data_IF_779128418082
#
_entry.id   IF_779128418082
#
_cell.length_a   1.000
_cell.length_b   1.000
_cell.length_c   1.000
_cell.angle_alpha   90.00
_cell.angle_beta   90.00
_cell.angle_gamma   90.00
#
_symmetry.space_group_name_H-M   'P 1'
#
loop_
_entity.id
_entity.type
_entity.pdbx_description
1 polymer ?
#
# COMPACT_ATOMS: atom_id res chain seq x y z
N UNK A 1 42.89 -17.05 21.85
CA UNK A 1 41.78 -18.00 21.72
C UNK A 1 40.32 -17.21 22.78
N UNK A 2 40.94 -17.56 24.21
CA UNK A 2 40.29 -17.42 25.38
C UNK A 2 39.67 -16.32 25.67
N UNK A 3 40.18 -15.11 25.05
CA UNK A 3 39.54 -13.87 25.59
C UNK A 3 38.56 -13.43 24.67
N UNK A 4 38.41 -13.56 23.27
CA UNK A 4 37.09 -14.14 22.50
C UNK A 4 35.93 -14.90 22.95
N UNK A 5 35.61 -15.09 24.00
CA UNK A 5 35.00 -16.42 24.28
C UNK A 5 34.06 -15.73 25.36
N UNK A 6 34.91 -14.63 26.20
CA UNK A 6 35.22 -14.17 27.24
C UNK A 6 33.74 -12.82 26.73
N UNK A 7 34.17 -11.87 25.44
CA UNK A 7 33.88 -10.92 25.34
C UNK A 7 32.45 -11.33 24.44
N UNK A 8 32.44 -12.23 23.90
CA UNK A 8 30.98 -12.71 23.12
C UNK A 8 29.94 -13.11 23.95
N UNK A 9 30.53 -13.82 25.24
CA UNK A 9 29.74 -13.96 26.41
C UNK A 9 29.09 -12.96 27.29
N UNK A 10 29.90 -11.64 27.48
CA UNK A 10 29.74 -10.12 27.99
C UNK A 10 28.34 -9.63 26.85
N UNK A 11 28.84 -9.42 25.80
CA UNK A 11 27.94 -8.85 24.38
C UNK A 11 26.41 -9.64 24.49
N UNK A 12 26.43 -11.08 25.05
CA UNK A 12 24.75 -11.78 25.02
C UNK A 12 23.97 -11.48 26.27
N UNK A 13 25.08 -11.59 27.36
CA UNK A 13 24.47 -11.18 28.59
C UNK A 13 24.16 -9.55 28.71
N UNK A 14 24.67 -8.53 28.36
CA UNK A 14 24.26 -7.28 27.83
C UNK A 14 23.21 -7.03 27.36
N UNK A 15 22.99 -7.82 26.27
CA UNK A 15 21.45 -7.71 25.41
C UNK A 15 20.60 -8.19 25.57
N UNK A 16 20.52 -9.83 26.76
CA UNK A 16 19.80 -10.11 27.81
C UNK A 16 19.03 -9.48 28.61
N UNK A 17 19.72 -8.61 29.46
CA UNK A 17 19.80 -7.79 30.14
C UNK A 17 18.84 -6.48 29.97
N UNK A 18 19.29 -5.80 28.66
CA UNK A 18 18.63 -4.72 28.05
C UNK A 18 17.07 -5.35 27.84
N UNK A 19 16.94 -6.40 26.76
CA UNK A 19 15.62 -7.01 26.95
C UNK A 19 15.14 -7.48 27.76
N UNK A 20 15.50 -7.77 29.15
CA UNK A 20 15.12 -7.95 30.65
C UNK A 20 14.06 -6.61 31.37
N UNK A 21 14.92 -5.51 30.67
CA UNK A 21 15.06 -4.25 32.01
C UNK A 21 13.69 -3.43 31.11
N UNK A 22 13.60 -3.79 29.54
CA UNK A 22 13.12 -2.71 28.76
C UNK A 22 11.30 -3.22 28.94
N UNK A 23 11.09 -4.19 29.82
CA UNK A 23 9.91 -4.71 30.33
C UNK A 23 9.01 -4.23 31.32
N UNK A 24 10.23 -3.51 32.08
CA UNK A 24 9.19 -3.05 33.72
C UNK A 24 9.28 -1.28 33.42
N UNK A 25 9.28 -0.37 32.27
CA UNK A 25 9.28 0.84 32.60
C UNK A 25 8.03 1.30 31.52
N UNK A 26 6.88 0.92 31.79
CA UNK A 26 5.87 1.51 31.25
C UNK A 26 4.49 1.90 31.46
N UNK A 27 4.62 1.88 32.89
CA UNK A 27 2.44 2.16 33.48
C UNK A 27 3.27 3.20 34.75
N UNK A 28 3.05 4.69 34.09
CA UNK A 28 2.64 5.80 35.30
C UNK A 28 2.25 6.86 34.69
N UNK A 29 0.88 6.95 34.00
CA UNK A 29 0.07 8.11 33.36
C UNK A 29 -1.01 8.43 33.04
N UNK A 30 -1.44 8.44 33.78
CA UNK A 30 -3.02 9.30 34.35
C UNK A 30 -4.25 8.22 33.90
N UNK A 31 -4.90 8.76 34.92
CA UNK A 31 -6.55 7.20 35.07
C UNK A 31 -7.45 8.22 33.67
N UNK A 32 -7.61 7.29 32.67
CA UNK A 32 -8.61 7.40 31.56
C UNK A 32 -9.52 6.20 32.37
N UNK A 33 -10.98 6.52 32.69
CA UNK A 33 -11.80 5.84 33.33
C UNK A 33 -12.66 5.27 31.66
N UNK A 34 -11.74 3.75 32.54
CA UNK A 34 -12.16 2.54 31.09
C UNK A 34 -13.11 2.01 31.34
N UNK A 35 -14.19 2.94 32.13
CA UNK A 35 -15.50 2.17 32.25
C UNK A 35 -16.07 1.66 31.06
N UNK A 36 -15.81 1.88 29.95
CA UNK A 36 -16.97 1.85 28.57
C UNK A 36 -16.14 1.20 27.32
N UNK A 37 -14.75 0.58 27.71
CA UNK A 37 -14.88 -0.57 26.52
C UNK A 37 -15.28 -2.08 27.36
N UNK A 38 -16.37 -2.44 27.13
CA UNK A 38 -16.46 -3.39 27.26
C UNK A 38 -17.97 -4.16 26.11
N UNK A 39 -17.43 -3.39 24.78
CA UNK A 39 -17.19 -5.02 23.81
C UNK A 39 -17.07 -5.45 22.99
N UNK A 40 -16.32 -6.96 23.75
CA UNK A 40 -15.70 -7.78 23.01
C UNK A 40 -16.75 -7.72 22.10
N UNK A 41 -16.69 -7.73 20.94
CA UNK A 41 -17.67 -8.54 19.66
C UNK A 41 -17.67 -10.13 19.87
N UNK A 42 -18.88 -10.18 20.49
CA UNK A 42 -19.27 -11.66 21.03
C UNK A 42 -19.55 -12.60 19.34
N UNK A 43 -19.22 -11.84 18.72
CA UNK A 43 -19.49 -12.94 17.06
C UNK A 43 -18.21 -13.52 16.72
N UNK A 44 -17.55 -14.07 17.41
CA UNK A 44 -16.18 -14.97 16.81
C UNK A 44 -17.28 -16.01 17.14
N UNK A 45 -17.91 -16.86 16.12
CA UNK A 45 -18.56 -18.00 16.10
C UNK A 45 -17.45 -18.62 15.48
N UNK A 46 -17.01 -20.12 15.71
CA UNK A 46 -16.51 -21.19 15.26
C UNK A 46 -16.65 -21.17 13.85
N UNK A 47 -15.39 -20.23 13.10
CA UNK A 47 -14.97 -20.55 11.40
C UNK A 47 -14.89 -21.89 11.13
N UNK A 48 -14.75 -22.06 9.85
CA UNK A 48 -13.92 -23.12 9.39
C UNK A 48 -12.47 -22.99 9.67
N UNK A 49 -11.60 -23.79 10.27
CA UNK A 49 -10.26 -23.71 10.10
C UNK A 49 -9.06 -22.78 8.73
N UNK A 50 -10.10 -22.82 7.89
CA UNK A 50 -9.69 -22.22 6.38
C UNK A 50 -10.30 -20.52 6.56
N UNK A 51 -10.89 -19.94 7.51
CA UNK A 51 -10.92 -18.33 7.82
C UNK A 51 -10.44 -17.68 8.79
N UNK A 52 -9.36 -16.82 8.91
CA UNK A 52 -8.60 -16.17 9.75
C UNK A 52 -9.02 -14.45 10.12
N UNK A 53 -9.65 -14.54 11.47
CA UNK A 53 -10.31 -12.88 11.31
C UNK A 53 -8.78 -12.37 12.06
N UNK A 54 -8.53 -11.11 11.42
CA UNK A 54 -7.16 -10.57 12.16
C UNK A 54 -7.48 -8.73 13.04
N UNK A 55 -8.79 -8.79 13.04
CA UNK A 55 -9.25 -7.80 13.39
C UNK A 55 -10.10 -6.83 12.59
N UNK A 56 -9.64 -6.90 11.13
CA UNK A 56 -10.08 -6.13 10.26
C UNK A 56 -10.62 -6.56 9.14
N UNK A 57 -9.61 -7.47 8.97
CA UNK A 57 -10.04 -8.51 7.37
C UNK A 57 -10.32 -10.26 8.20
N UNK A 58 -11.06 -10.79 7.23
CA UNK A 58 -11.45 -12.09 7.01
C UNK A 58 -10.47 -12.39 6.31
N UNK A 59 -9.49 -13.49 6.28
CA UNK A 59 -8.24 -14.19 5.19
C UNK A 59 -9.17 -15.31 5.56
N UNK A 60 -8.90 -15.82 4.18
CA UNK A 60 -9.78 -16.87 3.31
C UNK A 60 -8.89 -17.82 2.97
N UNK A 61 -8.59 -19.15 3.07
CA UNK A 61 -7.45 -20.06 3.34
C UNK A 61 -7.51 -21.03 2.05
N UNK A 62 -7.63 -21.23 0.82
CA UNK A 62 -7.76 -22.15 0.06
C UNK A 62 -9.24 -22.43 -0.55
N UNK A 63 -10.41 -21.67 -0.89
CA UNK A 63 -11.74 -21.75 -1.45
C UNK A 63 -12.28 -20.89 -2.58
N UNK A 64 -10.54 -20.66 -2.84
CA UNK A 64 -10.40 -19.74 -4.26
C UNK A 64 -10.15 -20.42 -5.10
N UNK A 65 -10.92 -20.39 -6.41
CA UNK A 65 -10.95 -20.85 -7.84
C UNK A 65 -10.33 -19.52 -8.75
N UNK A 66 -9.09 -19.70 -9.50
CA UNK A 66 -9.06 -18.82 -10.27
C UNK A 66 -9.08 -19.12 -11.74
N UNK A 67 -9.88 -18.92 -12.30
CA UNK A 67 -10.05 -18.78 -14.33
C UNK A 67 -9.58 -17.72 -14.87
N UNK A 68 -9.18 -17.56 -15.77
CA UNK A 68 -8.89 -16.50 -16.87
C UNK A 68 -8.97 -15.07 -16.40
N UNK A 69 -8.22 -14.77 -15.25
CA UNK A 69 -7.48 -13.87 -14.21
C UNK A 69 -9.12 -13.52 -13.39
N UNK A 70 -10.02 -14.36 -13.13
CA UNK A 70 -10.77 -13.94 -12.32
C UNK A 70 -10.99 -14.36 -11.05
N UNK A 71 -10.79 -14.03 -9.95
CA UNK A 71 -11.26 -14.45 -9.00
C UNK A 71 -12.23 -15.21 -8.35
N UNK A 72 -12.29 -16.47 -7.90
CA UNK A 72 -14.02 -17.37 -7.92
C UNK A 72 -13.59 -17.05 -5.99
N UNK A 73 -14.60 -17.04 -5.51
CA UNK A 73 -14.88 -17.40 -3.92
C UNK A 73 -16.07 -17.86 -3.62
N UNK A 74 -15.94 -19.28 -3.10
CA UNK A 74 -16.68 -19.98 -2.11
C UNK A 74 -18.20 -19.66 -1.67
N UNK A 75 -18.90 -19.84 -2.09
CA UNK A 75 -20.39 -19.47 -1.53
C UNK A 75 -20.76 -19.52 -0.28
N UNK A 76 -19.97 -21.06 0.41
CA UNK A 76 -19.92 -21.45 1.59
C UNK A 76 -18.94 -20.39 2.57
N UNK A 77 -17.99 -19.90 2.25
CA UNK A 77 -16.94 -19.17 2.94
C UNK A 77 -17.70 -17.83 2.98
N UNK A 78 -18.25 -17.45 1.40
CA UNK A 78 -18.69 -16.11 1.81
C UNK A 78 -20.25 -15.65 2.91
N UNK A 79 -20.39 -16.69 3.14
CA UNK A 79 -22.26 -16.93 4.15
C UNK A 79 -21.03 -16.94 5.43
N UNK A 80 -19.94 -17.58 5.85
CA UNK A 80 -19.52 -17.49 7.09
C UNK A 80 -18.76 -15.98 7.24
N UNK A 81 -18.29 -15.34 6.21
CA UNK A 81 -17.67 -14.01 6.45
C UNK A 81 -19.36 -12.68 6.28
N UNK A 82 -19.91 -12.85 5.32
CA UNK A 82 -20.98 -11.89 5.56
C UNK A 82 -22.20 -12.40 5.31
N UNK A 83 -22.99 -11.69 6.47
CA UNK A 83 -24.29 -12.24 6.50
C UNK A 83 -25.58 -11.96 5.14
N UNK A 84 -25.06 -13.08 4.01
CA UNK A 84 -25.71 -13.17 2.96
C UNK A 84 -27.01 -14.38 3.03
N UNK A 85 -28.07 -13.85 2.22
CA UNK A 85 -29.05 -14.81 2.25
C UNK A 85 -29.61 -15.21 0.85
N UNK A 86 -29.40 -16.53 0.78
CA UNK A 86 -29.92 -17.38 -0.58
C UNK A 86 -31.02 -18.27 -0.60
N UNK A 87 -31.68 -17.51 -1.71
CA UNK A 87 -32.74 -18.51 -2.41
C UNK A 87 -32.72 -18.66 -4.12
N UNK A 88 -32.96 -20.09 -3.87
CA UNK A 88 -32.47 -21.47 -5.00
C UNK A 88 -34.21 -21.73 -5.52
N UNK A 89 -34.78 -21.65 -6.44
CA UNK A 89 -36.11 -22.06 -7.07
C UNK A 89 -35.82 -22.25 -8.66
N UNK A 90 -35.56 -23.31 -8.86
CA UNK A 90 -35.37 -24.20 -10.27
C UNK A 90 -34.09 -23.37 -10.40
N UNK A 91 -33.92 -23.20 -11.65
CA UNK A 91 -33.03 -22.07 -12.15
C UNK A 91 -32.15 -20.81 -12.01
N UNK A 92 -33.16 -20.29 -11.02
CA UNK A 92 -32.66 -19.28 -10.31
C UNK A 92 -32.01 -18.80 -8.72
N UNK A 93 -30.84 -18.39 -8.83
CA UNK A 93 -30.17 -18.50 -7.34
C UNK A 93 -30.11 -16.63 -7.50
N UNK A 94 -31.03 -16.28 -6.02
CA UNK A 94 -30.59 -15.10 -5.86
C UNK A 94 -29.57 -14.88 -4.79
N UNK A 95 -28.87 -14.26 -4.14
CA UNK A 95 -28.00 -13.82 -2.97
C UNK A 95 -28.01 -12.22 -3.08
N UNK A 96 -28.53 -12.05 -1.43
CA UNK A 96 -29.09 -11.10 -1.08
C UNK A 96 -28.21 -10.18 0.17
N UNK A 97 -27.70 -9.28 0.57
CA UNK A 97 -27.28 -8.60 1.40
C UNK A 97 -27.73 -7.24 1.82
N UNK A 98 -27.13 -7.02 2.84
CA UNK A 98 -27.94 -5.92 2.77
C UNK A 98 -28.93 -4.74 2.19
N UNK A 99 -29.80 -5.65 1.54
CA UNK A 99 -30.64 -4.72 0.80
C UNK A 99 -30.60 -4.97 -0.77
N UNK A 100 -29.27 -5.27 -0.92
CA UNK A 100 -28.50 -5.25 -2.61
C UNK A 100 -28.81 -6.80 -2.95
N UNK A 101 -28.61 -7.27 -4.19
CA UNK A 101 -28.55 -8.18 -4.19
C UNK A 101 -28.17 -9.20 -5.85
N UNK A 102 -27.55 -10.17 -5.98
CA UNK A 102 -27.41 -10.84 -7.52
C UNK A 102 -28.66 -11.97 -7.53
N UNK A 103 -28.68 -11.54 -8.62
CA UNK A 103 -29.56 -12.91 -9.52
C UNK A 103 -29.23 -13.48 -10.35
N UNK A 104 -29.01 -14.86 -10.43
CA UNK A 104 -28.70 -15.96 -11.34
C UNK A 104 -29.68 -16.66 -11.96
N UNK A 105 -30.19 -16.51 -13.31
CA UNK A 105 -30.66 -17.17 -13.93
C UNK A 105 -29.83 -18.38 -14.65
N UNK A 106 -29.79 -19.45 -15.07
CA UNK A 106 -29.38 -20.50 -15.76
C UNK A 106 -27.60 -20.43 -15.38
N UNK A 107 -26.95 -20.19 -14.19
CA UNK A 107 -26.44 -19.60 -13.97
C UNK A 107 -25.19 -18.25 -14.15
N UNK A 108 -26.06 -17.52 -15.26
CA UNK A 108 -25.93 -15.94 -15.85
C UNK A 108 -26.33 -15.32 -15.02
N UNK A 109 -26.17 -13.77 -14.98
CA UNK A 109 -25.98 -13.05 -13.87
C UNK A 109 -27.16 -12.35 -14.56
N UNK A 110 -28.43 -11.58 -14.56
CA UNK A 110 -29.54 -10.96 -14.65
C UNK A 110 -30.02 -9.80 -14.12
N UNK A 111 -29.05 -8.92 -13.74
CA UNK A 111 -28.99 -7.89 -12.54
C UNK A 111 -29.62 -7.05 -13.87
N UNK A 112 -30.33 -5.98 -13.76
CA UNK A 112 -30.76 -4.93 -14.62
C UNK A 112 -29.71 -3.85 -14.68
N UNK A 113 -28.84 -4.20 -14.17
CA UNK A 113 -27.59 -2.60 -14.12
C UNK A 113 -26.55 -3.29 -15.42
N UNK A 114 -26.26 -4.86 -15.50
CA UNK A 114 -25.55 -5.75 -15.86
C UNK A 114 -25.08 -5.35 -17.39
N UNK A 115 -24.15 -4.51 -17.85
CA UNK A 115 -23.79 -4.99 -19.56
C UNK A 115 -23.96 -6.35 -20.10
N UNK A 116 -23.89 -6.42 -21.22
CA UNK A 116 -24.02 -7.87 -22.02
C UNK A 116 -22.96 -8.10 -22.00
N UNK A 117 -21.86 -7.69 -22.08
CA UNK A 117 -19.92 -7.79 -22.10
C UNK A 117 -19.87 -8.05 -20.54
N UNK A 118 -20.58 -8.42 -19.29
CA UNK A 118 -20.40 -8.25 -18.03
C UNK A 118 -20.94 -9.96 -17.76
N UNK A 119 -21.33 -10.94 -18.71
CA UNK A 119 -22.44 -12.18 -18.25
C UNK A 119 -20.90 -12.87 -17.71
N UNK A 120 -20.51 -13.32 -16.19
CA UNK A 120 -19.81 -14.06 -15.70
C UNK A 120 -20.87 -14.45 -15.20
N UNK A 121 -20.90 -16.29 -15.45
CA UNK A 121 -21.49 -17.45 -14.51
C UNK A 121 -20.86 -17.34 -13.45
N UNK A 122 -21.67 -17.83 -12.29
CA UNK A 122 -20.96 -18.40 -11.34
C UNK A 122 -20.48 -20.02 -11.81
N UNK A 123 -19.60 -20.61 -10.91
CA UNK A 123 -19.05 -22.03 -11.35
C UNK A 123 -19.27 -22.56 -10.08
N UNK A 124 -19.47 -23.87 -10.75
CA UNK A 124 -19.88 -25.01 -9.55
C UNK A 124 -18.63 -26.06 -9.80
N UNK A 125 -17.79 -26.35 -8.79
CA UNK A 125 -16.92 -27.65 -8.88
C UNK A 125 -16.99 -28.33 -7.37
N UNK A 126 -16.69 -29.56 -7.53
CA UNK A 126 -17.45 -30.29 -6.80
C UNK A 126 -18.38 -29.99 -5.77
N UNK A 127 -19.58 -29.74 -6.11
CA UNK A 127 -20.85 -29.58 -5.24
C UNK A 127 -20.64 -27.81 -4.85
N UNK A 128 -19.68 -27.11 -4.90
CA UNK A 128 -19.68 -26.03 -4.27
C UNK A 128 -19.23 -25.08 -5.30
N UNK A 129 -20.45 -24.01 -5.29
CA UNK A 129 -20.80 -22.79 -5.89
C UNK A 129 -19.79 -21.59 -5.30
N UNK A 130 -19.22 -21.43 -6.81
CA UNK A 130 -18.26 -20.18 -7.05
C UNK A 130 -18.68 -18.64 -7.45
N UNK A 131 -18.70 -17.69 -6.87
CA UNK A 131 -19.03 -16.38 -7.21
C UNK A 131 -17.53 -15.50 -7.87
N UNK A 132 -17.87 -14.70 -8.95
CA UNK A 132 -17.06 -14.00 -9.31
C UNK A 132 -16.78 -12.71 -7.99
N UNK A 133 -15.50 -12.46 -7.50
CA UNK A 133 -15.06 -11.38 -6.69
C UNK A 133 -15.68 -9.96 -6.75
N UNK A 134 -15.29 -9.59 -8.23
CA UNK A 134 -15.98 -8.72 -8.51
C UNK A 134 -17.70 -8.55 -8.90
N UNK A 135 -18.27 -9.57 -9.10
CA UNK A 135 -19.93 -9.47 -8.53
C UNK A 135 -19.78 -9.28 -7.00
N UNK A 136 -19.46 -10.04 -5.97
CA UNK A 136 -19.58 -9.52 -4.65
C UNK A 136 -19.43 -8.09 -4.53
N UNK A 137 -18.30 -7.12 -4.83
CA UNK A 137 -17.91 -5.52 -4.31
C UNK A 137 -19.27 -5.00 -5.39
N UNK A 138 -19.31 -5.80 -6.57
CA UNK A 138 -20.03 -4.47 -7.74
C UNK A 138 -21.65 -4.86 -7.32
N UNK A 139 -21.91 -6.30 -6.89
CA UNK A 139 -23.38 -6.35 -6.11
C UNK A 139 -24.17 -6.43 -4.93
N UNK A 140 -23.02 -6.60 -4.07
CA UNK A 140 -23.69 -7.20 -2.80
C UNK A 140 -22.63 -5.65 -2.10
N UNK A 141 -22.49 -5.36 -2.53
CA UNK A 141 -21.40 -3.84 -1.89
C UNK A 141 -20.59 -4.79 -0.84
N UNK A 142 -19.73 -5.00 -0.91
CA UNK A 142 -18.61 -5.93 -0.01
C UNK A 142 -17.34 -5.91 -0.96
N UNK A 143 -16.53 -4.77 -0.01
CA UNK A 143 -15.21 -4.70 -0.46
C UNK A 143 -14.23 -6.08 -0.47
N UNK A 144 -13.49 -6.25 -1.47
CA UNK A 144 -13.07 -7.50 -1.68
C UNK A 144 -11.67 -6.91 -1.38
N UNK A 145 -10.93 -6.33 -0.45
CA UNK A 145 -9.56 -5.45 -0.94
C UNK A 145 -8.63 -6.89 -1.16
N UNK A 146 -8.25 -6.36 -2.13
CA UNK A 146 -6.78 -7.20 -3.11
C UNK A 146 -5.89 -7.22 -2.62
N UNK A 147 -5.82 -8.36 -1.58
CA UNK A 147 -4.55 -8.81 -0.69
C UNK A 147 -4.88 -10.26 -1.30
N UNK A 148 -4.96 -10.79 -2.68
CA UNK A 148 -4.68 -12.24 -2.99
C UNK A 148 -3.23 -12.76 -3.42
N UNK A 149 -2.99 -13.22 -1.91
CA UNK A 149 -1.30 -13.43 -1.96
C UNK A 149 -0.87 -14.91 -2.84
N UNK A 150 -0.58 -15.69 -3.85
CA UNK A 150 -0.36 -16.25 -5.02
C UNK A 150 0.09 -17.43 -4.60
N UNK A 151 0.87 -17.53 -3.40
CA UNK A 151 1.65 -18.09 -3.01
C UNK A 151 1.26 -18.64 -1.79
N UNK A 152 -0.21 -18.55 -1.26
CA UNK A 152 -0.91 -18.58 0.03
C UNK A 152 -2.44 -18.83 -0.51
N UNK A 153 -3.00 -18.93 -1.35
CA UNK A 153 -3.96 -18.96 -1.57
C UNK A 153 -5.16 -18.28 -0.83
N UNK A 154 -4.85 -16.71 -0.64
CA UNK A 154 -5.17 -16.37 0.33
C UNK A 154 -6.26 -14.66 -0.22
N UNK A 155 -7.35 -14.98 0.31
CA UNK A 155 -8.12 -13.09 0.02
C UNK A 155 -8.74 -13.02 1.17
N UNK A 156 -8.28 -11.30 1.13
CA UNK A 156 -8.89 -10.47 2.52
C UNK A 156 -10.11 -9.96 2.36
N UNK A 157 -11.09 -10.34 2.97
CA UNK A 157 -12.79 -9.65 2.91
C UNK A 157 -12.06 -8.49 4.23
N UNK A 158 -12.96 -7.05 3.66
CA UNK A 158 -13.17 -6.03 4.92
C UNK A 158 -14.30 -6.40 5.47
N UNK A 159 -13.98 -6.52 7.34
CA UNK A 159 -14.61 -7.07 8.17
C UNK A 159 -16.09 -6.03 8.05
N UNK A 160 -17.04 -6.07 8.36
CA UNK A 160 -18.18 -5.53 8.70
C UNK A 160 -18.11 -4.56 9.43
N UNK A 161 -17.42 -3.90 10.60
CA UNK A 161 -17.12 -3.05 11.48
C UNK A 161 -15.97 -1.76 10.41
N UNK A 162 -15.46 -2.55 9.69
CA UNK A 162 -14.00 -1.66 8.89
C UNK A 162 -15.06 -1.13 7.54
N UNK A 163 -16.21 -1.89 6.85
CA UNK A 163 -17.20 -1.34 5.92
C UNK A 163 -18.20 -0.41 6.58
N UNK A 164 -18.30 -0.24 7.99
CA UNK A 164 -19.70 0.56 8.37
C UNK A 164 -18.19 2.13 8.84
N UNK A 165 -17.40 1.87 9.04
CA UNK A 165 -16.63 3.46 8.60
C UNK A 165 -16.69 4.07 8.01
N UNK A 166 -17.47 5.41 8.14
CA UNK A 166 -17.47 6.61 6.96
C UNK A 166 -16.16 6.27 6.05
N UNK A 167 -15.95 5.77 4.80
CA UNK A 167 -15.33 6.33 3.76
C UNK A 167 -14.80 7.47 3.79
N UNK A 168 -13.75 8.32 4.81
CA UNK A 168 -13.22 9.45 4.46
C UNK A 168 -12.55 9.25 2.98
N UNK A 169 -14.07 10.07 2.43
CA UNK A 169 -14.23 10.21 1.01
C UNK A 169 -12.76 9.53 0.04
N UNK A 170 -12.57 8.29 0.34
CA UNK A 170 -11.12 7.91 -0.32
C UNK A 170 -11.91 8.02 -2.12
N UNK A 171 -12.65 8.72 -2.15
CA UNK A 171 -12.60 9.24 -3.70
C UNK A 171 -10.69 8.86 -4.29
N UNK A 172 -10.24 8.23 -5.15
CA UNK A 172 -9.65 8.19 -6.36
C UNK A 172 -9.89 8.59 -7.01
N UNK A 173 -10.82 9.81 -7.37
CA UNK A 173 -11.01 10.60 -8.06
C UNK A 173 -9.40 11.17 -8.04
N UNK A 174 -8.49 10.96 -8.43
CA UNK A 174 -7.20 11.89 -8.93
C UNK A 174 -7.80 13.50 -8.86
N UNK A 175 -7.51 13.96 -7.23
CA UNK A 175 -7.73 15.75 -7.41
C UNK A 175 -7.17 16.04 -8.38
N UNK A 176 -7.04 16.47 -9.37
CA UNK A 176 -6.08 17.21 -10.01
C UNK A 176 -6.92 18.96 -10.01
N UNK A 177 -5.61 19.43 -8.95
CA UNK A 177 -5.91 20.86 -9.12
C UNK A 177 -5.11 21.56 -9.91
N UNK A 178 -6.05 21.92 -10.89
CA UNK A 178 -5.36 22.61 -12.18
C UNK A 178 -5.54 23.90 -11.28
N UNK A 179 -4.19 24.03 -11.55
CA UNK A 179 -3.63 25.56 -11.48
C UNK A 179 -4.37 26.25 -12.27
N UNK A 180 -4.39 28.19 -11.42
CA UNK A 180 -5.13 29.06 -11.76
C UNK A 180 -4.83 29.69 -12.80
N UNK A 181 -6.19 29.45 -13.64
CA UNK A 181 -5.64 30.14 -15.25
C UNK A 181 -4.54 31.52 -15.16
N UNK A 182 -3.46 31.59 -16.06
CA UNK A 182 -2.32 32.24 -16.43
C UNK A 182 -1.15 32.13 -14.91
N UNK A 183 -0.98 31.40 -14.92
CA UNK A 183 0.48 31.07 -14.02
C UNK A 183 1.62 30.53 -14.96
N UNK A 184 2.29 31.61 -14.68
CA UNK A 184 3.62 31.39 -15.59
C UNK A 184 4.50 30.31 -14.84
N UNK A 185 5.32 29.19 -15.91
CA UNK A 185 5.58 28.10 -15.50
C UNK A 185 7.03 28.46 -14.90
N UNK A 186 7.28 27.80 -13.69
CA UNK A 186 8.84 28.11 -13.72
C UNK A 186 9.73 27.13 -14.13
N UNK A 187 11.16 27.74 -14.29
CA UNK A 187 12.18 27.30 -15.17
C UNK A 187 12.15 25.57 -15.57
N UNK A 188 11.32 24.50 -14.94
CA UNK A 188 11.61 22.93 -15.75
C UNK A 188 10.19 22.62 -15.46
N UNK A 189 8.81 23.52 -15.29
CA UNK A 189 7.75 22.91 -14.73
C UNK A 189 7.10 23.03 -16.72
N UNK A 190 6.79 21.72 -17.02
CA UNK A 190 6.20 21.61 -18.13
C UNK A 190 4.23 22.62 -18.28
N UNK A 191 4.52 23.21 -19.64
CA UNK A 191 3.59 24.05 -20.07
C UNK A 191 2.09 22.98 -20.30
N UNK A 192 2.62 22.22 -20.75
CA UNK A 192 1.96 20.95 -20.80
C UNK A 192 2.40 19.63 -20.52
N UNK A 193 1.22 18.39 -20.32
CA UNK A 193 1.95 17.48 -20.08
C UNK A 193 2.45 17.20 -19.01
N UNK A 194 3.05 16.21 -18.66
CA UNK A 194 3.64 16.09 -17.28
C UNK A 194 4.67 14.67 -17.49
N UNK A 195 5.66 14.68 -16.61
CA UNK A 195 6.73 14.02 -16.44
C UNK A 195 6.41 13.38 -16.00
N UNK A 196 7.05 11.70 -16.61
CA UNK A 196 6.95 10.31 -15.95
C UNK A 196 8.09 10.14 -15.87
N UNK A 197 8.71 9.49 -14.26
CA UNK A 197 9.73 9.05 -13.93
C UNK A 197 9.85 7.38 -12.84
N UNK A 198 10.51 6.88 -12.61
CA UNK A 198 10.78 5.66 -11.84
C UNK A 198 11.35 6.25 -10.63
N UNK A 199 11.48 5.39 -9.86
CA UNK A 199 12.32 4.44 -9.04
C UNK A 199 11.90 2.94 -9.09
N UNK A 200 13.66 2.87 -9.51
CA UNK A 200 14.16 0.86 -10.12
C UNK A 200 15.11 0.48 -9.32
N UNK A 201 15.60 1.52 -8.13
CA UNK A 201 16.79 0.86 -7.61
C UNK A 201 16.21 -0.28 -6.70
N UNK A 202 15.47 -0.57 -6.54
CA UNK A 202 15.45 -1.22 -5.60
C UNK A 202 14.73 -2.61 -6.38
N UNK A 203 14.53 -2.36 -7.56
CA UNK A 203 13.82 -3.90 -8.40
C UNK A 203 14.91 -4.65 -9.12
N UNK A 204 14.60 -6.24 -8.18
CA UNK A 204 15.81 -7.24 -8.34
C UNK A 204 15.51 -7.55 -9.60
N UNK A 205 14.41 -7.43 -10.37
CA UNK A 205 13.81 -7.98 -11.36
C UNK A 205 14.60 -7.43 -13.04
N UNK A 206 14.62 -6.05 -12.42
CA UNK A 206 15.22 -5.40 -13.93
C UNK A 206 16.79 -5.04 -13.43
N UNK A 207 16.90 -5.64 -11.96
CA UNK A 207 18.85 -5.14 -11.59
C UNK A 207 19.11 -4.15 -11.60
N UNK A 208 18.46 -2.78 -10.99
CA UNK A 208 18.19 -1.43 -10.81
C UNK A 208 18.52 -0.45 -12.56
N UNK A 209 17.75 -1.50 -13.57
CA UNK A 209 18.31 -1.45 -14.86
C UNK A 209 17.41 -0.29 -15.71
N UNK A 210 17.65 1.11 -15.30
CA UNK A 210 16.98 1.74 -16.37
C UNK A 210 16.60 1.90 -17.40
N UNK A 211 17.54 1.16 -18.28
CA UNK A 211 17.42 0.66 -19.99
C UNK A 211 16.09 -0.30 -19.55
N UNK A 212 16.43 -1.55 -18.74
CA UNK A 212 15.68 -2.78 -19.01
C UNK A 212 14.34 -2.15 -18.23
N UNK A 213 13.97 -1.36 -17.69
CA UNK A 213 12.89 -0.46 -17.28
C UNK A 213 12.40 0.03 -18.49
N UNK A 214 13.35 1.06 -19.24
CA UNK A 214 12.29 1.89 -20.51
C UNK A 214 11.83 0.94 -21.69
N UNK A 215 12.11 -0.22 -21.62
CA UNK A 215 12.37 -1.78 -22.74
C UNK A 215 11.14 -2.45 -22.38
N UNK A 216 10.60 -2.82 -20.75
CA UNK A 216 9.76 -3.56 -20.29
C UNK A 216 8.58 -3.13 -20.67
N UNK A 217 8.31 -1.39 -20.37
CA UNK A 217 7.51 -0.35 -20.04
C UNK A 217 6.96 0.11 -21.69
N UNK A 218 7.81 -0.04 -22.12
CA UNK A 218 7.73 0.19 -24.08
C UNK A 218 8.05 1.93 -24.02
N UNK A 219 8.25 2.77 -22.88
CA UNK A 219 8.21 3.78 -22.77
C UNK A 219 10.07 4.41 -22.52
N UNK A 220 10.13 5.72 -22.91
CA UNK A 220 11.10 6.28 -22.37
C UNK A 220 10.60 6.94 -21.13
N UNK A 221 11.29 7.04 -20.07
CA UNK A 221 11.35 7.89 -18.76
C UNK A 221 12.01 8.99 -18.74
N UNK A 222 11.26 10.30 -18.30
CA UNK A 222 11.64 11.23 -18.27
C UNK A 222 12.88 11.97 -17.10
N UNK A 223 12.16 11.28 -16.02
CA UNK A 223 13.18 11.26 -14.82
C UNK A 223 13.95 10.28 -13.93
N UNK A 224 14.82 9.46 -13.16
CA UNK A 224 14.81 8.85 -12.28
C UNK A 224 15.05 8.61 -10.86
N UNK A 225 14.29 8.56 -9.72
CA UNK A 225 14.40 9.10 -8.37
C UNK A 225 15.78 8.39 -7.56
N UNK A 226 16.19 8.70 -6.37
CA UNK A 226 16.83 8.24 -5.78
C UNK A 226 16.98 8.98 -4.42
N UNK A 227 17.10 7.90 -3.69
CA UNK A 227 17.47 8.60 -1.73
C UNK A 227 18.76 9.22 -1.34
N UNK A 228 18.79 9.93 -1.08
CA UNK A 228 20.77 10.96 -0.56
C UNK A 228 20.20 11.16 1.22
N UNK A 229 21.14 10.69 1.35
CA UNK A 229 21.00 11.50 3.32
C UNK A 229 21.89 12.33 3.12
N UNK A 230 21.57 13.58 3.64
CA UNK A 230 22.12 14.79 4.32
C UNK A 230 24.19 14.46 4.85
N UNK A 231 24.67 14.96 4.31
CA UNK A 231 26.00 14.73 4.54
C UNK A 231 26.56 14.01 3.70
N UNK A 232 26.13 13.71 2.50
CA UNK A 232 26.42 12.71 1.52
C UNK A 232 26.87 13.27 0.35
N UNK A 233 27.97 12.61 -0.12
CA UNK A 233 28.14 13.28 -1.31
C UNK A 233 27.34 13.77 -2.45
N UNK A 234 27.41 14.18 -3.59
CA UNK A 234 26.06 14.46 -4.47
C UNK A 234 26.43 12.72 -5.38
N UNK A 235 25.28 12.30 -5.85
CA UNK A 235 25.27 10.82 -6.71
C UNK A 235 25.84 10.41 -8.25
N UNK A 236 27.33 11.31 -8.04
CA UNK A 236 27.39 11.58 -9.66
C UNK A 236 27.46 10.16 -10.43
N UNK A 237 27.92 9.01 -10.17
CA UNK A 237 27.60 7.75 -10.91
C UNK A 237 26.57 7.37 -11.27
N UNK A 238 25.39 7.39 -10.45
CA UNK A 238 23.94 7.44 -10.44
C UNK A 238 23.27 8.69 -11.22
N UNK A 239 24.25 9.57 -11.35
CA UNK A 239 23.39 10.69 -12.11
C UNK A 239 24.12 10.35 -13.88
N UNK A 240 24.97 10.23 -13.91
CA UNK A 240 25.38 10.06 -14.84
C UNK A 240 25.00 8.64 -15.90
N UNK A 241 24.71 7.66 -14.89
CA UNK A 241 23.70 6.70 -15.39
C UNK A 241 22.06 7.00 -15.67
N UNK A 242 21.75 8.18 -14.99
CA UNK A 242 20.24 8.81 -15.43
C UNK A 242 20.38 9.36 -16.89
N UNK A 243 21.65 10.30 -16.94
CA UNK A 243 21.79 11.23 -18.13
C UNK A 243 22.33 9.87 -19.91
N UNK A 244 22.86 8.53 -19.11
CA UNK A 244 22.94 7.87 -20.67
C UNK A 244 22.42 7.20 -20.80
N UNK A 245 20.80 7.54 -19.74
CA UNK A 245 19.46 6.49 -20.62
C UNK A 245 18.68 7.77 -21.12
N UNK A 246 18.89 9.27 -21.19
CA UNK A 246 17.99 10.48 -21.72
C UNK A 246 17.06 10.72 -20.54
N UNK A 247 17.36 10.44 -19.46
CA UNK A 247 16.64 11.08 -18.00
C UNK A 247 17.42 12.22 -17.60
N UNK A 248 17.02 12.52 -16.99
CA UNK A 248 17.11 13.34 -15.51
C UNK A 248 16.78 13.40 -13.71
N UNK A 249 17.92 13.83 -13.05
CA UNK A 249 17.76 13.00 -11.79
C UNK A 249 16.55 13.82 -11.18
N UNK A 250 15.97 12.66 -10.02
CA UNK A 250 15.07 13.50 -8.84
C UNK A 250 15.54 12.70 -7.77
N UNK A 251 16.18 13.64 -6.56
CA UNK A 251 16.77 13.44 -5.79
C UNK A 251 16.06 13.83 -4.49
N UNK A 252 15.85 12.80 -3.61
CA UNK A 252 15.13 12.76 -2.30
C UNK A 252 16.34 13.21 -1.54
N UNK A 253 16.82 14.23 -0.78
CA UNK A 253 17.55 14.93 -0.18
C UNK A 253 17.22 15.20 1.45
N UNK A 254 17.75 13.88 2.05
CA UNK A 254 16.96 13.88 3.54
C UNK A 254 17.73 14.20 4.84
N UNK A 255 17.67 15.25 5.46
CA UNK A 255 18.61 15.53 6.67
C UNK A 255 17.23 14.77 7.74
N UNK A 256 17.92 13.09 7.67
CA UNK A 256 17.62 12.75 8.82
C UNK A 256 17.66 13.03 10.46
N UNK A 257 18.44 13.41 10.62
CA UNK A 257 19.12 14.38 11.97
C UNK A 257 18.20 15.38 12.30
N UNK A 258 17.32 15.79 11.36
CA UNK A 258 16.64 16.87 11.13
C UNK A 258 17.44 18.30 10.84
N UNK A 259 16.17 19.21 10.76
CA UNK A 259 16.53 20.47 10.00
C UNK A 259 18.26 21.64 10.70
N UNK A 260 18.53 21.06 11.73
CA UNK A 260 19.16 22.11 12.70
C UNK A 260 20.45 21.28 12.29
N UNK A 261 20.98 20.60 11.13
CA UNK A 261 22.12 19.75 10.61
C UNK A 261 22.20 20.73 9.31
N UNK A 262 20.94 20.81 8.86
CA UNK A 262 21.51 21.56 7.53
C UNK A 262 21.94 23.41 7.26
N UNK A 263 23.09 23.04 7.19
CA UNK A 263 23.97 24.86 7.88
C UNK A 263 24.56 25.49 6.16
N UNK A 264 24.68 26.27 6.10
CA UNK A 264 25.12 26.52 4.58
C UNK A 264 26.88 26.49 4.64
N UNK A 265 27.40 25.84 4.63
CA UNK A 265 29.07 25.21 4.62
C UNK A 265 29.20 24.73 3.59
N UNK A 266 31.14 24.90 3.05
CA UNK A 266 31.35 23.77 2.22
C UNK A 266 30.67 22.74 1.38
N UNK A 267 30.03 21.80 2.64
CA UNK A 267 29.25 20.52 1.94
C UNK A 267 28.32 20.79 1.45
N UNK A 268 26.91 21.85 1.61
CA UNK A 268 26.03 22.65 0.91
C UNK A 268 25.94 23.14 -0.35
N UNK A 269 27.56 24.13 -0.39
CA UNK A 269 27.87 24.62 -1.53
C UNK A 269 28.49 23.34 -2.72
N UNK A 270 29.23 22.69 -2.12
CA UNK A 270 29.92 21.54 -3.28
C UNK A 270 29.15 20.95 -3.80
N UNK A 271 27.72 20.51 -3.29
CA UNK A 271 27.00 19.53 -3.68
C UNK A 271 25.95 20.93 -4.41
N UNK A 272 25.72 21.77 -4.44
CA UNK A 272 25.21 22.78 -5.48
C UNK A 272 25.45 22.96 -6.51
N UNK A 273 27.36 22.97 -6.58
CA UNK A 273 28.00 22.94 -7.95
C UNK A 273 28.28 21.83 -8.65
N UNK A 274 28.19 20.56 -8.23
CA UNK A 274 28.11 19.40 -8.52
C UNK A 274 26.75 19.00 -9.36
N UNK A 275 25.45 19.12 -8.56
CA UNK A 275 24.01 19.49 -9.43
C UNK A 275 24.13 20.50 -10.68
N UNK A 276 24.63 21.38 -10.38
CA UNK A 276 24.94 22.30 -11.88
C UNK A 276 26.00 21.56 -12.64
N UNK A 277 26.49 21.21 -12.64
CA UNK A 277 28.03 20.54 -12.89
C UNK A 277 27.65 19.45 -13.82
N UNK A 278 26.44 18.62 -13.40
CA UNK A 278 25.62 17.73 -14.07
C UNK A 278 25.38 17.83 -15.50
N UNK A 279 24.80 19.12 -15.29
CA UNK A 279 24.58 19.57 -16.77
C UNK A 279 23.33 19.61 -17.37
N UNK A 280 21.86 18.57 -16.76
CA UNK A 280 20.63 18.49 -16.74
C UNK A 280 20.15 19.08 -16.13
N UNK A 281 18.77 18.83 -15.96
CA UNK A 281 17.93 19.59 -14.59
C UNK A 281 17.66 18.10 -13.61
N UNK A 282 17.80 19.01 -12.19
CA UNK A 282 17.41 18.06 -11.23
C UNK A 282 16.50 18.37 -10.12
N UNK A 283 15.57 17.81 -10.57
CA UNK A 283 14.31 17.69 -9.36
C UNK A 283 15.46 17.20 -8.11
N UNK A 284 15.26 18.49 -6.84
CA UNK A 284 15.44 18.17 -5.56
C UNK A 284 14.29 18.02 -4.66
N UNK A 285 14.31 16.93 -4.26
CA UNK A 285 13.25 16.58 -3.24
C UNK A 285 13.71 16.70 -1.67
N UNK A 286 13.98 18.01 -1.53
CA UNK A 286 14.43 18.46 -0.17
C UNK A 286 13.40 17.83 1.25
N UNK A 287 14.10 17.28 2.28
CA UNK A 287 13.27 16.89 3.32
C UNK A 287 11.93 16.56 3.02
N UNK A 288 11.70 15.55 2.43
CA UNK A 288 10.76 15.28 1.98
C UNK A 288 9.46 14.93 3.00
N UNK A 289 8.24 14.72 2.86
CA UNK A 289 7.61 13.89 3.81
C UNK A 289 6.82 14.70 5.45
N UNK A 290 7.32 16.13 5.19
CA UNK A 290 7.36 17.11 6.22
C UNK A 290 5.91 16.71 7.16
N UNK A 291 5.09 15.99 6.80
CA UNK A 291 3.78 16.29 7.28
C UNK A 291 3.55 14.97 8.41
N UNK A 292 5.00 13.77 7.74
CA UNK A 292 4.48 13.31 8.88
C UNK A 292 5.13 12.93 10.30
N UNK A 293 4.42 11.92 11.20
CA UNK A 293 5.54 12.19 12.38
C UNK A 293 6.67 11.12 12.61
N UNK A 294 7.20 10.31 11.36
CA UNK A 294 8.27 9.17 11.58
C UNK A 294 9.43 9.98 11.22
N UNK A 295 9.80 11.11 10.66
CA UNK A 295 10.64 12.01 10.33
C UNK A 295 11.05 12.98 11.92
N UNK A 296 12.83 13.45 11.89
CA UNK A 296 13.24 14.14 12.91
C UNK A 296 13.47 15.53 12.21
N UNK A 297 12.02 16.20 11.43
CA UNK A 297 12.28 17.26 10.13
C UNK A 297 11.11 18.50 11.05
N UNK A 298 10.25 17.90 12.12
CA UNK A 298 8.91 18.37 12.17
C UNK A 298 9.62 19.97 12.88
N UNK A 299 9.24 21.15 12.39
CA UNK A 299 9.03 22.11 13.77
C UNK A 299 8.17 21.78 14.93
N UNK A 300 8.25 21.59 16.19
CA UNK A 300 7.49 21.64 17.11
C UNK A 300 6.28 22.88 17.27
N UNK A 301 4.99 22.68 16.36
CA UNK A 301 3.98 23.47 16.54
C UNK A 301 3.72 23.62 18.02
N UNK A 302 4.33 24.64 18.62
CA UNK A 302 3.76 25.48 19.82
C UNK A 302 2.61 25.87 19.46
N UNK A 303 1.68 24.90 20.37
CA UNK A 303 -0.15 25.31 20.23
C UNK A 303 -0.09 27.08 20.49
N UNK A 304 -0.59 27.41 19.51
CA UNK A 304 -1.29 28.82 18.93
C UNK A 304 -2.69 28.87 19.96
#
# INVERSE_FOLDING_TARGET
MKNRKILMILVITFMLLILGVGLFFLIKGDNYDLKNISVIDSDAKDFSEDIVFDGNHYKISDPIFEEENNLFISLNDLKEVIPIEITENNNEMKISHNGESILYNDKVIQNSNANENEVQQYRIKNEIIYIPERHIEKYLGVEVTYFYDSKTKTVALTSRKEQQLEKIDQQLGSTIFIEKNNVQTEKFEPRNGLYLGGYVIQDEYINASMNTFNEITNKQHASYFRYVGYGKPFPEEWVENVKSVGGFPQIAWEPNNGLDEVIDDDYLREFAKSAKEAGVPILLRYASEMNGTWLNIQETQSSI
#
